data_IF_743649453271
#
_entry.id   IF_743649453271
#
_cell.length_a   1.000
_cell.length_b   1.000
_cell.length_c   1.000
_cell.angle_alpha   90.00
_cell.angle_beta   90.00
_cell.angle_gamma   90.00
#
_symmetry.space_group_name_H-M   'P 1'
#
loop_
_entity.id
_entity.type
_entity.pdbx_description
1 polymer ?
#
# COMPACT_ATOMS: atom_id res chain seq x y z
N UNK A 1 -52.65 -20.17 -44.58
CA UNK A 1 -52.47 -20.28 -43.22
C UNK A 1 -51.30 -20.43 -42.69
N UNK A 2 -50.03 -19.81 -42.98
CA UNK A 2 -48.18 -19.96 -42.75
C UNK A 2 -47.77 -18.93 -42.81
N UNK A 3 -48.04 -17.65 -43.11
CA UNK A 3 -47.84 -16.00 -42.77
C UNK A 3 -47.88 -15.89 -41.36
N UNK A 4 -48.70 -16.54 -40.20
CA UNK A 4 -48.62 -16.16 -38.71
C UNK A 4 -47.49 -16.48 -38.28
N UNK A 5 -46.63 -17.49 -38.35
CA UNK A 5 -45.74 -18.05 -37.85
C UNK A 5 -44.45 -17.20 -38.19
N UNK A 6 -44.09 -17.07 -38.94
CA UNK A 6 -42.61 -16.01 -39.13
C UNK A 6 -42.69 -14.36 -38.83
N UNK A 7 -43.80 -13.91 -37.97
CA UNK A 7 -43.71 -12.41 -37.48
C UNK A 7 -43.42 -12.57 -36.02
N UNK A 8 -43.65 -14.11 -35.65
CA UNK A 8 -43.18 -14.09 -34.20
C UNK A 8 -41.51 -14.12 -33.92
N UNK A 9 -40.99 -14.90 -34.96
CA UNK A 9 -39.36 -14.94 -34.49
C UNK A 9 -38.66 -13.59 -34.59
N UNK A 10 -38.97 -12.60 -35.56
CA UNK A 10 -38.18 -11.09 -35.83
C UNK A 10 -38.55 -10.27 -34.21
N UNK A 11 -39.95 -10.70 -33.58
CA UNK A 11 -39.48 -9.88 -31.96
C UNK A 11 -38.99 -10.91 -30.95
N UNK A 12 -38.56 -11.39 -31.42
CA UNK A 12 -37.43 -12.73 -30.00
C UNK A 12 -36.21 -12.32 -30.08
N UNK A 13 -35.66 -12.06 -31.50
CA UNK A 13 -34.34 -11.61 -31.53
C UNK A 13 -33.90 -10.05 -31.41
N UNK A 14 -34.21 -9.67 -31.46
CA UNK A 14 -34.14 -8.02 -30.95
C UNK A 14 -33.91 -7.98 -29.04
N UNK A 15 -34.81 -8.71 -28.68
CA UNK A 15 -34.50 -9.02 -27.28
C UNK A 15 -33.60 -9.47 -26.58
N UNK A 16 -33.42 -10.50 -27.66
CA UNK A 16 -32.43 -11.52 -27.25
C UNK A 16 -31.04 -10.97 -27.28
N UNK A 17 -30.54 -10.30 -28.43
CA UNK A 17 -29.59 -9.02 -28.77
C UNK A 17 -29.66 -8.14 -27.47
N UNK A 18 -30.48 -7.27 -27.24
CA UNK A 18 -30.36 -7.01 -25.88
C UNK A 18 -30.18 -7.68 -24.73
N UNK A 19 -30.60 -8.63 -24.33
CA UNK A 19 -30.17 -9.57 -23.06
C UNK A 19 -28.59 -9.59 -23.31
N UNK A 20 -28.36 -10.16 -24.35
CA UNK A 20 -26.58 -10.15 -24.31
C UNK A 20 -25.97 -8.93 -24.01
N UNK A 21 -26.38 -7.92 -24.66
CA UNK A 21 -25.57 -6.81 -24.25
C UNK A 21 -25.47 -6.36 -23.13
N UNK A 22 -27.21 -6.80 -22.64
CA UNK A 22 -26.44 -6.11 -21.33
C UNK A 22 -26.09 -7.40 -20.11
N UNK A 23 -25.56 -8.72 -20.37
CA UNK A 23 -25.21 -9.55 -19.96
C UNK A 23 -23.16 -9.07 -19.49
N UNK A 24 -22.73 -8.24 -21.28
CA UNK A 24 -21.81 -8.07 -21.90
C UNK A 24 -21.32 -7.22 -21.06
N UNK A 25 -22.17 -6.10 -20.89
CA UNK A 25 -22.49 -5.03 -20.16
C UNK A 25 -22.38 -5.40 -18.71
N UNK A 26 -22.36 -6.07 -18.31
CA UNK A 26 -22.44 -6.37 -16.80
C UNK A 26 -21.34 -6.96 -16.62
N UNK A 27 -20.81 -7.96 -17.66
CA UNK A 27 -19.67 -8.78 -17.07
C UNK A 27 -17.93 -7.49 -17.25
N UNK A 28 -18.27 -6.91 -18.41
CA UNK A 28 -17.38 -5.93 -18.23
C UNK A 28 -17.43 -4.92 -17.20
N UNK A 29 -18.54 -4.20 -16.74
CA UNK A 29 -18.57 -3.75 -15.33
C UNK A 29 -17.97 -3.91 -14.38
N UNK A 30 -18.34 -5.57 -14.29
CA UNK A 30 -17.35 -6.41 -12.90
C UNK A 30 -16.05 -6.24 -12.97
N UNK A 31 -15.63 -6.82 -14.07
CA UNK A 31 -14.15 -6.73 -14.74
C UNK A 31 -13.40 -5.91 -14.73
N UNK A 32 -14.19 -4.20 -14.65
CA UNK A 32 -13.10 -3.07 -14.57
C UNK A 32 -13.08 -2.50 -13.22
N UNK A 33 -14.71 -2.91 -12.75
CA UNK A 33 -14.62 -2.63 -11.51
C UNK A 33 -13.05 -3.50 -10.34
N UNK A 34 -13.50 -4.71 -10.68
CA UNK A 34 -12.00 -5.65 -10.19
C UNK A 34 -10.91 -5.36 -10.00
N UNK A 35 -11.09 -5.01 -11.76
CA UNK A 35 -9.38 -4.49 -12.18
C UNK A 35 -9.23 -3.30 -11.35
N UNK A 36 -9.77 -2.02 -11.41
CA UNK A 36 -9.55 -0.92 -11.07
C UNK A 36 -9.05 -0.58 -9.50
N UNK A 37 -10.21 -1.25 -8.56
CA UNK A 37 -10.05 -1.28 -7.22
C UNK A 37 -8.80 -2.26 -6.93
N UNK A 38 -8.57 -3.25 -7.33
CA UNK A 38 -7.53 -3.72 -7.32
C UNK A 38 -5.92 -3.12 -7.40
N UNK A 39 -5.99 -2.56 -8.57
CA UNK A 39 -4.59 -1.58 -8.75
C UNK A 39 -4.77 -0.43 -7.98
N UNK A 40 -5.91 0.39 -7.32
CA UNK A 40 -5.84 1.25 -6.85
C UNK A 40 -5.47 1.06 -5.53
N UNK A 41 -5.65 -0.21 -4.91
CA UNK A 41 -5.03 -0.68 -3.36
C UNK A 41 -3.75 -1.43 -3.54
N UNK A 42 -3.39 -2.01 -4.66
CA UNK A 42 -1.76 -1.94 -4.88
C UNK A 42 -0.89 -1.06 -4.97
N UNK A 43 -1.71 0.29 -5.45
CA UNK A 43 -0.39 1.16 -5.53
C UNK A 43 -0.60 2.47 -4.50
N UNK A 44 -1.98 2.07 -3.55
CA UNK A 44 -1.91 3.02 -2.28
C UNK A 44 -1.28 2.30 -1.45
N UNK A 45 -0.68 1.11 -1.24
CA UNK A 45 -0.15 0.09 -0.35
C UNK A 45 1.73 0.42 -0.90
N UNK A 46 1.99 0.40 -2.06
CA UNK A 46 2.99 0.80 -1.99
C UNK A 46 3.34 2.14 -1.44
N UNK A 47 2.75 3.27 -2.21
CA UNK A 47 3.01 4.74 -2.05
C UNK A 47 2.98 4.82 -0.14
N UNK A 48 2.10 4.08 0.81
CA UNK A 48 1.67 3.88 2.26
C UNK A 48 3.28 3.61 2.84
N UNK A 49 3.87 2.69 1.58
CA UNK A 49 4.92 1.77 1.98
C UNK A 49 6.31 3.20 1.69
N UNK A 50 6.62 3.45 0.54
CA UNK A 50 7.55 4.44 0.40
C UNK A 50 7.70 5.77 1.62
N UNK A 51 6.34 6.56 1.75
CA UNK A 51 6.00 7.19 2.76
C UNK A 51 6.18 6.91 3.82
N UNK A 52 6.47 5.81 4.31
CA UNK A 52 6.28 5.05 5.54
C UNK A 52 8.32 4.94 6.07
N UNK A 53 8.63 4.57 4.94
CA UNK A 53 10.09 4.21 5.07
C UNK A 53 10.88 5.61 4.65
N UNK A 54 10.78 6.91 3.89
CA UNK A 54 10.97 7.85 3.75
C UNK A 54 10.73 8.90 5.29
N UNK A 55 9.98 8.62 6.13
CA UNK A 55 9.64 9.09 7.68
C UNK A 55 10.61 8.42 8.67
N UNK A 56 10.44 7.05 8.53
CA UNK A 56 11.20 6.39 9.21
C UNK A 56 13.35 6.65 9.20
N UNK A 57 13.54 6.94 7.59
CA UNK A 57 14.83 7.40 7.19
C UNK A 57 14.91 8.77 7.92
N UNK A 58 13.79 9.68 8.32
CA UNK A 58 14.34 10.97 8.71
C UNK A 58 14.30 10.96 10.13
N UNK A 59 13.50 10.42 11.07
CA UNK A 59 13.49 9.73 12.33
C UNK A 59 15.40 9.65 12.96
N UNK A 60 15.45 8.68 11.79
CA UNK A 60 17.15 7.90 11.65
C UNK A 60 18.25 8.92 11.67
N UNK A 61 17.66 9.67 10.63
CA UNK A 61 18.83 11.02 10.47
C UNK A 61 18.49 11.93 11.57
N UNK A 62 17.40 12.40 12.55
CA UNK A 62 17.69 13.07 13.47
C UNK A 62 18.53 12.44 14.08
N UNK A 63 18.63 11.43 14.67
CA UNK A 63 18.78 10.67 15.74
C UNK A 63 20.56 10.67 15.61
N UNK A 64 20.90 10.24 14.45
CA UNK A 64 21.82 10.33 13.73
C UNK A 64 22.69 11.63 14.11
N UNK A 65 22.15 13.16 13.99
CA UNK A 65 22.30 14.25 13.84
C UNK A 65 23.04 14.60 15.82
N UNK A 66 21.64 13.89 16.20
CA UNK A 66 21.60 14.30 17.68
C UNK A 66 22.81 13.38 18.57
N UNK A 67 23.31 12.25 17.91
CA UNK A 67 24.72 11.75 18.40
C UNK A 67 26.02 12.34 17.86
N UNK A 68 25.45 12.53 16.71
CA UNK A 68 27.00 13.33 16.13
C UNK A 68 27.14 14.94 17.57
N UNK A 69 26.15 15.64 17.71
CA UNK A 69 26.62 16.92 18.36
C UNK A 69 26.52 16.27 19.73
N UNK A 70 26.16 15.26 20.32
CA UNK A 70 26.11 14.62 21.59
C UNK A 70 26.17 13.29 21.62
N UNK A 71 27.24 12.45 21.62
CA UNK A 71 27.59 11.18 21.97
C UNK A 71 27.80 10.70 22.97
N UNK A 72 27.57 11.45 24.29
CA UNK A 72 26.82 11.02 25.14
C UNK A 72 25.50 10.59 25.24
N UNK A 73 24.75 11.27 24.69
CA UNK A 73 23.11 10.86 24.58
C UNK A 73 22.77 9.09 23.65
N UNK A 74 23.03 8.26 24.73
CA UNK A 74 23.11 7.26 24.01
C UNK A 74 21.95 6.48 24.42
N UNK A 75 21.03 6.74 24.80
CA UNK A 75 19.93 6.40 25.49
C UNK A 75 18.70 5.81 24.40
N UNK A 76 17.67 5.63 24.78
CA UNK A 76 16.19 5.53 23.54
C UNK A 76 15.33 7.26 23.54
N UNK A 77 15.49 7.08 21.92
CA UNK A 77 14.92 8.66 21.82
C UNK A 77 13.60 8.47 21.04
N UNK A 78 12.25 8.64 21.63
CA UNK A 78 11.54 9.32 20.46
C UNK A 78 11.92 10.51 19.09
N UNK A 79 10.73 9.74 17.93
CA UNK A 79 11.17 11.04 17.07
C UNK A 79 9.87 11.16 16.29
N UNK A 80 9.20 11.91 15.91
CA UNK A 80 8.03 12.10 15.18
C UNK A 80 8.38 12.79 13.84
N UNK A 81 7.79 11.74 12.55
CA UNK A 81 8.00 11.87 11.59
C UNK A 81 6.88 11.51 10.54
N UNK A 82 6.38 12.37 9.87
CA UNK A 82 5.41 12.24 8.84
C UNK A 82 3.95 11.87 9.29
N UNK A 83 3.79 12.43 10.90
CA UNK A 83 2.76 12.31 11.41
C UNK A 83 2.64 10.50 12.83
N UNK A 84 4.02 9.88 11.88
CA UNK A 84 4.19 8.48 13.81
C UNK A 84 5.02 9.00 14.31
N UNK A 85 5.07 8.48 15.42
CA UNK A 85 6.46 8.32 15.93
C UNK A 85 6.98 7.02 15.99
N UNK A 86 8.54 7.28 16.50
CA UNK A 86 9.50 5.82 16.28
C UNK A 86 10.44 5.81 17.39
N UNK A 87 10.16 4.99 17.91
CA UNK A 87 11.58 4.99 19.16
C UNK A 87 12.35 4.29 18.41
N UNK A 88 14.15 4.95 18.80
CA UNK A 88 15.04 5.02 18.31
C UNK A 88 15.83 4.14 19.53
N UNK A 89 15.91 3.23 18.87
CA UNK A 89 16.97 2.39 20.20
C UNK A 89 18.11 2.09 20.14
N UNK A 90 19.34 2.38 21.10
CA UNK A 90 20.99 1.68 20.85
C UNK A 90 20.79 0.35 21.08
N UNK A 91 21.51 -0.51 20.19
CA UNK A 91 21.78 -1.62 20.92
C UNK A 91 23.66 -2.30 21.04
N UNK A 92 24.42 -2.41 21.83
CA UNK A 92 25.37 -2.76 21.53
C UNK A 92 25.54 -3.89 20.79
N UNK A 93 26.85 -4.47 19.68
CA UNK A 93 27.04 -5.25 18.80
C UNK A 93 27.34 -6.32 19.68
N UNK A 94 27.30 -7.30 19.93
CA UNK A 94 27.63 -8.93 20.41
C UNK A 94 29.31 -8.57 19.77
N UNK A 95 30.29 -8.86 20.50
CA UNK A 95 31.98 -8.45 20.64
C UNK A 95 32.43 -9.36 19.23
N UNK A 96 32.84 -8.82 18.18
CA UNK A 96 34.05 -9.36 17.48
C UNK A 96 34.69 -7.88 17.36
N UNK A 97 35.47 -7.97 18.87
CA UNK A 97 36.97 -7.55 18.85
C UNK A 97 36.89 -5.80 18.59
N UNK A 98 35.89 -5.24 18.26
CA UNK A 98 35.75 -3.45 18.61
C UNK A 98 34.84 -2.90 19.30
N UNK A 99 34.73 -2.93 20.74
CA UNK A 99 34.06 -2.39 21.96
C UNK A 99 33.19 -0.77 21.60
N UNK A 100 33.34 -0.31 20.60
CA UNK A 100 32.75 0.96 19.86
C UNK A 100 31.88 0.81 18.64
N UNK A 101 30.96 -0.45 18.32
CA UNK A 101 30.19 -0.42 17.83
C UNK A 101 29.01 -0.75 17.86
N UNK A 102 27.97 0.04 17.53
CA UNK A 102 26.38 0.36 18.30
C UNK A 102 25.39 0.07 17.00
N UNK A 103 24.45 -0.42 16.85
CA UNK A 103 23.17 -0.50 16.41
C UNK A 103 22.41 0.16 16.42
N UNK A 104 21.91 0.89 15.33
CA UNK A 104 20.47 1.66 16.01
C UNK A 104 19.26 0.89 15.61
N UNK A 105 18.48 0.37 16.06
CA UNK A 105 17.37 -0.09 16.06
C UNK A 105 15.98 0.68 16.36
N UNK A 106 15.40 1.16 14.51
CA UNK A 106 14.17 2.15 14.71
C UNK A 106 12.59 1.12 14.89
N UNK A 107 11.88 1.42 15.77
CA UNK A 107 10.58 0.58 15.85
C UNK A 107 9.65 1.75 15.72
N UNK A 108 8.68 1.59 15.54
CA UNK A 108 7.43 2.92 15.77
C UNK A 108 6.77 2.65 17.11
N UNK A 109 6.62 3.27 17.58
CA UNK A 109 6.24 4.21 18.85
C UNK A 109 4.78 3.70 18.36
N UNK A 110 3.79 2.89 19.07
CA UNK A 110 2.85 2.21 19.08
C UNK A 110 1.65 3.27 18.95
#
# INVERSE_FOLDING_TARGET
MISKLLRRDRRGSSLTVVLLFLTVLFSMWAAVHRGTASLILAQTAIVKHDDRDASLMNALAQRLWDLENDPSNKGDKSYSAGGKSYVVTMRPVPADSTGKQWTLHVSPAD
#
